data_IF_363342407890
#
_entry.id   IF_363342407890
#
_cell.length_a   1.000
_cell.length_b   1.000
_cell.length_c   1.000
_cell.angle_alpha   90.00
_cell.angle_beta   90.00
_cell.angle_gamma   90.00
#
_symmetry.space_group_name_H-M   'P 1'
#
loop_
_entity.id
_entity.type
_entity.pdbx_description
1 polymer ?
#
# COMPACT_ATOMS: atom_id res chain seq x y z
N UNK A 1 -14.57 27.85 16.40
CA UNK A 1 -12.93 27.45 16.87
C UNK A 1 -13.01 26.07 16.14
N UNK A 2 -11.87 26.61 15.35
CA UNK A 2 -11.64 26.02 14.48
C UNK A 2 -9.94 25.08 14.47
N UNK A 3 -9.82 23.52 14.99
CA UNK A 3 -8.32 22.91 15.65
C UNK A 3 -8.59 22.29 13.55
N UNK A 4 -7.34 22.87 12.93
CA UNK A 4 -6.85 22.44 11.54
C UNK A 4 -6.63 20.95 11.85
N UNK A 5 -6.52 19.64 10.77
CA UNK A 5 -6.40 18.76 10.88
C UNK A 5 -4.45 18.35 11.27
N UNK A 6 -3.91 19.30 10.51
CA UNK A 6 -2.78 19.18 11.27
C UNK A 6 -1.75 19.81 12.54
N UNK A 7 -2.65 20.30 13.24
CA UNK A 7 -2.74 20.53 14.83
C UNK A 7 -2.28 19.99 15.87
N UNK A 8 -2.65 18.74 15.41
CA UNK A 8 -2.47 17.43 16.29
C UNK A 8 -0.81 17.12 15.94
N UNK A 9 -0.19 17.12 15.06
CA UNK A 9 1.10 17.07 14.80
C UNK A 9 1.92 18.35 14.99
N UNK A 10 1.20 19.37 15.33
CA UNK A 10 2.29 20.64 16.14
C UNK A 10 2.85 20.62 17.10
N UNK A 11 4.01 20.85 17.18
CA UNK A 11 4.86 21.35 18.47
C UNK A 11 4.83 22.23 19.53
N UNK A 12 3.77 23.27 18.65
CA UNK A 12 2.74 24.34 19.78
C UNK A 12 1.43 23.72 20.38
N UNK A 13 0.80 22.53 19.73
CA UNK A 13 -0.39 21.99 20.24
C UNK A 13 -0.57 21.62 22.30
N UNK A 14 -1.12 22.29 22.24
CA UNK A 14 -1.39 22.20 23.87
C UNK A 14 -2.20 20.58 24.82
N UNK A 15 -2.99 20.46 23.71
CA UNK A 15 -3.05 18.92 24.19
C UNK A 15 -4.07 19.47 25.02
N UNK A 16 -4.90 20.44 25.33
CA UNK A 16 -5.58 20.35 26.47
C UNK A 16 -7.03 21.07 25.72
N UNK A 17 -8.16 20.08 26.48
CA UNK A 17 -9.54 20.62 25.61
C UNK A 17 -10.38 22.12 25.81
N UNK A 18 -9.55 22.65 26.55
CA UNK A 18 -9.59 24.06 26.71
C UNK A 18 -9.26 24.94 26.32
N UNK A 19 -7.54 24.76 25.29
CA UNK A 19 -6.99 25.50 24.77
C UNK A 19 -6.24 24.90 23.25
N UNK A 20 -6.48 25.58 21.96
CA UNK A 20 -6.03 24.67 20.40
C UNK A 20 -4.71 24.88 20.75
N UNK A 21 -3.86 26.04 20.85
CA UNK A 21 -2.47 25.91 20.99
C UNK A 21 -1.93 26.81 21.50
N UNK A 22 -0.52 27.07 22.07
CA UNK A 22 -0.25 27.95 23.09
C UNK A 22 0.07 29.18 22.44
N UNK A 23 0.31 29.35 21.03
CA UNK A 23 0.10 30.51 20.53
C UNK A 23 -1.60 31.28 20.01
N UNK A 24 -2.17 30.02 19.71
CA UNK A 24 -3.72 30.46 19.52
C UNK A 24 -4.37 29.65 20.00
N UNK A 25 -4.60 30.28 21.67
CA UNK A 25 -5.81 29.54 22.36
C UNK A 25 -7.41 29.15 21.95
N UNK A 26 -7.58 29.85 21.02
CA UNK A 26 -8.97 29.77 20.48
C UNK A 26 -8.98 29.33 18.88
N UNK A 27 -7.64 28.99 18.28
CA UNK A 27 -7.09 28.43 17.09
C UNK A 27 -7.09 29.71 16.43
N UNK A 28 -7.00 29.31 14.85
CA UNK A 28 -6.77 30.46 13.96
C UNK A 28 -8.14 30.18 12.58
N UNK A 29 -8.42 31.44 12.23
CA UNK A 29 -8.92 31.67 11.13
C UNK A 29 -8.73 31.37 9.81
N UNK A 30 -8.64 30.89 9.08
CA UNK A 30 -8.07 30.15 8.09
C UNK A 30 -8.55 28.28 7.46
N UNK A 31 -7.65 27.79 6.75
CA UNK A 31 -7.46 26.60 6.14
C UNK A 31 -5.97 26.34 6.64
N UNK A 32 -4.88 27.43 7.05
CA UNK A 32 -3.82 26.95 7.17
C UNK A 32 -2.86 27.77 8.39
N UNK A 33 -2.00 27.25 9.20
CA UNK A 33 -1.61 28.26 10.36
C UNK A 33 -0.21 28.67 9.97
N UNK A 34 0.44 30.06 10.34
CA UNK A 34 1.26 30.32 9.87
C UNK A 34 2.31 29.67 10.91
N UNK A 35 2.12 29.94 12.10
CA UNK A 35 2.97 29.19 13.26
C UNK A 35 2.94 27.91 13.08
N UNK A 36 2.49 27.15 12.28
CA UNK A 36 2.21 25.65 12.15
C UNK A 36 4.01 24.83 11.98
N UNK A 37 4.48 24.07 12.83
CA UNK A 37 5.67 23.63 13.41
C UNK A 37 5.17 22.13 13.33
N UNK A 38 5.88 21.41 12.86
CA UNK A 38 5.52 19.81 13.12
C UNK A 38 6.95 19.38 14.53
N UNK A 39 5.88 18.52 14.82
CA UNK A 39 6.44 18.29 16.57
C UNK A 39 7.54 16.98 15.89
N UNK A 40 8.58 16.92 16.31
CA UNK A 40 10.16 15.89 16.03
C UNK A 40 9.47 14.93 16.20
N UNK A 41 8.85 14.88 18.04
CA UNK A 41 7.88 13.02 18.65
C UNK A 41 6.58 13.18 18.30
N UNK A 42 5.92 13.69 17.09
CA UNK A 42 4.86 13.49 16.13
C UNK A 42 4.73 12.10 16.32
N UNK A 43 4.29 11.24 16.69
CA UNK A 43 4.19 9.58 16.43
C UNK A 43 3.31 9.58 15.28
N UNK A 44 4.00 9.30 14.30
CA UNK A 44 2.76 8.76 13.23
C UNK A 44 1.83 7.55 13.65
N UNK A 45 0.46 8.07 13.39
CA UNK A 45 -0.68 7.11 13.92
C UNK A 45 -0.10 5.49 13.18
N UNK A 46 0.80 5.00 14.19
CA UNK A 46 0.59 3.98 13.87
C UNK A 46 -0.70 3.26 13.66
N UNK A 47 -0.83 2.69 12.30
CA UNK A 47 -2.45 1.75 12.05
C UNK A 47 -1.96 0.83 12.55
N UNK A 48 -2.17 0.28 13.71
CA UNK A 48 -2.34 -1.58 13.92
C UNK A 48 -2.76 -2.46 12.99
N UNK A 49 -1.90 -3.30 12.55
CA UNK A 49 -2.51 -4.05 11.40
C UNK A 49 -2.36 -5.83 12.05
N UNK A 50 -3.30 -6.65 11.70
CA UNK A 50 -2.30 -8.05 12.12
C UNK A 50 -1.90 -8.12 11.05
N UNK A 51 -0.88 -9.15 11.47
CA UNK A 51 0.15 -10.19 10.27
C UNK A 51 -1.17 -10.77 9.27
N UNK A 52 -0.63 -10.63 8.13
CA UNK A 52 -1.31 -10.96 7.04
C UNK A 52 -2.81 -10.22 6.47
N UNK A 53 -3.22 -9.07 7.21
CA UNK A 53 -3.89 -8.19 6.88
C UNK A 53 -3.70 -6.44 6.29
N UNK A 54 -4.25 -5.96 5.65
CA UNK A 54 -3.75 -4.70 5.06
C UNK A 54 -5.07 -3.68 5.11
N UNK A 55 -4.78 -2.62 5.33
CA UNK A 55 -5.87 -1.74 4.83
C UNK A 55 -6.36 -0.62 3.52
N UNK A 56 -7.74 -1.28 2.70
CA UNK A 56 -7.59 -0.86 1.63
C UNK A 56 -9.14 -0.07 1.56
N UNK A 57 -8.86 1.37 1.09
CA UNK A 57 -9.82 2.70 1.30
C UNK A 57 -10.40 2.55 2.61
N UNK A 58 -9.86 2.27 3.22
CA UNK A 58 -10.00 2.41 5.02
C UNK A 58 -10.60 1.21 5.26
N UNK A 59 -10.81 0.16 4.90
CA UNK A 59 -11.15 -1.39 4.93
C UNK A 59 -9.98 -2.01 5.76
N UNK A 60 -9.86 -2.82 6.79
CA UNK A 60 -8.95 -3.69 6.66
C UNK A 60 -9.38 -5.56 6.30
N UNK A 61 -8.79 -5.41 4.92
CA UNK A 61 -8.48 -6.71 4.42
C UNK A 61 -7.42 -7.69 4.30
N UNK A 62 -8.67 -9.21 4.57
CA UNK A 62 -6.83 -10.26 5.02
C UNK A 62 -6.37 -10.37 3.50
N UNK A 63 -5.32 -10.22 3.35
CA UNK A 63 -4.99 -10.68 2.57
C UNK A 63 -5.05 -12.56 2.51
N UNK A 64 -5.66 -12.99 1.58
CA UNK A 64 -5.61 -14.53 1.19
C UNK A 64 -4.03 -14.80 1.16
N UNK A 65 -4.05 -16.15 1.41
CA UNK A 65 -2.22 -16.79 2.73
C UNK A 65 -1.28 -16.81 0.85
N UNK A 66 -0.58 -15.61 0.54
CA UNK A 66 0.09 -16.09 -0.28
C UNK A 66 0.87 -16.94 -0.24
N UNK A 67 1.28 -18.13 -1.14
CA UNK A 67 1.71 -19.39 -1.21
C UNK A 67 3.03 -19.06 -1.30
N UNK A 68 3.17 -17.38 -2.03
CA UNK A 68 4.77 -17.25 -2.80
C UNK A 68 5.23 -16.08 -1.95
N UNK A 69 6.29 -16.01 -1.27
CA UNK A 69 7.24 -14.60 -1.20
C UNK A 69 7.11 -13.37 -2.06
N UNK A 70 7.70 -12.48 -1.54
CA UNK A 70 7.59 -11.30 -2.44
C UNK A 70 9.02 -11.59 -3.61
N UNK A 71 9.93 -12.40 -3.05
CA UNK A 71 11.20 -12.40 -4.31
C UNK A 71 10.68 -13.55 -5.30
N UNK A 72 9.55 -14.22 -4.61
CA UNK A 72 8.90 -15.67 -5.76
C UNK A 72 8.55 -15.17 -6.71
N UNK A 73 7.47 -14.02 -6.32
CA UNK A 73 6.60 -13.52 -7.02
C UNK A 73 7.21 -12.44 -8.02
N UNK A 74 8.30 -11.86 -7.77
CA UNK A 74 8.67 -11.28 -8.54
C UNK A 74 9.93 -11.97 -9.71
N UNK A 75 10.22 -13.30 -8.81
CA UNK A 75 10.88 -13.97 -9.95
C UNK A 75 9.73 -14.75 -11.38
N UNK A 76 8.12 -14.78 -10.66
CA UNK A 76 7.50 -14.95 -11.80
C UNK A 76 7.09 -13.97 -12.91
N UNK A 77 7.56 -12.54 -12.66
CA UNK A 77 7.30 -11.49 -13.58
C UNK A 77 8.50 -11.85 -14.38
N UNK A 78 9.27 -12.48 -14.71
CA UNK A 78 10.89 -12.27 -15.38
C UNK A 78 10.74 -13.27 -16.05
N UNK A 79 9.82 -14.94 -15.77
CA UNK A 79 10.18 -16.11 -16.24
C UNK A 79 8.78 -16.46 -16.81
N UNK A 80 7.66 -16.19 -16.14
CA UNK A 80 6.07 -16.71 -16.39
C UNK A 80 5.31 -16.41 -17.86
N UNK A 81 5.48 -17.44 -18.64
CA UNK A 81 4.38 -16.99 -19.65
C UNK A 81 3.26 -15.69 -19.91
N UNK A 82 2.36 -15.50 -18.80
CA UNK A 82 1.47 -14.87 -18.36
C UNK A 82 1.90 -13.74 -18.31
N UNK A 83 3.19 -13.53 -17.99
CA UNK A 83 4.29 -11.82 -17.69
C UNK A 83 4.76 -11.76 -19.58
N UNK A 84 5.38 -12.45 -19.56
CA UNK A 84 6.27 -12.18 -20.67
C UNK A 84 5.97 -12.72 -21.92
N UNK A 85 4.98 -13.43 -22.42
CA UNK A 85 4.31 -13.82 -23.72
C UNK A 85 4.85 -15.15 -23.96
N UNK A 86 6.28 -15.75 -23.41
CA UNK A 86 7.31 -16.64 -24.09
C UNK A 86 7.64 -17.67 -22.97
N UNK A 87 7.13 -18.99 -23.37
CA UNK A 87 7.77 -19.96 -22.69
C UNK A 87 9.58 -20.31 -22.38
N UNK A 88 9.41 -20.18 -20.88
CA UNK A 88 10.48 -19.88 -20.16
C UNK A 88 11.49 -21.11 -20.45
N UNK A 89 11.07 -22.91 -21.48
CA UNK A 89 12.14 -23.27 -21.62
C UNK A 89 12.77 -23.74 -23.22
N UNK A 90 11.55 -23.26 -24.45
CA UNK A 90 11.91 -22.83 -25.77
C UNK A 90 11.93 -21.39 -26.31
N UNK A 91 11.26 -20.58 -25.56
CA UNK A 91 11.40 -19.35 -26.31
C UNK A 91 10.19 -18.81 -26.96
N UNK A 92 9.33 -20.03 -27.24
CA UNK A 92 8.16 -19.81 -28.27
C UNK A 92 7.04 -18.84 -27.59
N UNK A 93 6.47 -18.18 -28.23
CA UNK A 93 5.96 -16.77 -28.30
C UNK A 93 3.89 -17.75 -28.25
N UNK A 94 3.49 -17.05 -27.23
CA UNK A 94 2.12 -17.58 -26.54
C UNK A 94 1.44 -16.74 -27.13
N UNK A 95 0.43 -17.10 -27.83
CA UNK A 95 -1.01 -16.45 -28.39
C UNK A 95 -1.41 -15.54 -27.62
N UNK A 96 -1.49 -14.14 -27.56
CA UNK A 96 -2.01 -13.06 -26.94
C UNK A 96 -3.78 -12.98 -26.14
N UNK A 97 -3.90 -13.81 -26.84
CA UNK A 97 -5.58 -13.88 -26.12
C UNK A 97 -5.64 -14.38 -24.50
N UNK A 98 -4.91 -13.42 -23.67
CA UNK A 98 -4.80 -13.24 -22.36
C UNK A 98 -6.56 -13.34 -21.96
N UNK A 99 -7.55 -13.09 -22.05
CA UNK A 99 -8.56 -12.96 -21.43
C UNK A 99 -8.95 -14.09 -20.83
N UNK A 100 -9.02 -15.79 -21.35
CA UNK A 100 -9.67 -16.54 -20.93
C UNK A 100 -8.53 -18.00 -21.03
N UNK A 101 -7.18 -17.78 -21.39
CA UNK A 101 -6.24 -17.97 -20.56
C UNK A 101 -5.80 -18.49 -19.38
N UNK A 102 -6.48 -20.17 -19.12
CA UNK A 102 -5.89 -20.96 -17.24
C UNK A 102 -4.94 -21.44 -18.16
N UNK A 103 -4.64 -22.00 -18.99
CA UNK A 103 -3.25 -23.38 -19.19
C UNK A 103 -2.40 -22.45 -19.78
N UNK A 104 -1.12 -22.98 -19.65
CA UNK A 104 0.49 -22.35 -20.41
C UNK A 104 1.29 -23.36 -20.99
N UNK A 105 0.31 -24.13 -21.18
CA UNK A 105 1.11 -25.64 -21.79
C UNK A 105 1.64 -25.41 -23.16
N UNK A 106 3.22 -25.62 -23.38
CA UNK A 106 3.91 -25.07 -24.41
C UNK A 106 3.99 -26.72 -25.44
N UNK A 107 4.32 -26.91 -26.68
CA UNK A 107 4.37 -27.89 -27.51
C UNK A 107 5.55 -28.27 -26.93
N UNK A 108 6.46 -27.57 -26.54
CA UNK A 108 8.14 -28.32 -26.26
C UNK A 108 8.16 -29.03 -25.13
N UNK A 109 6.87 -29.24 -24.24
CA UNK A 109 6.26 -30.54 -23.00
C UNK A 109 6.95 -29.94 -21.90
N UNK A 110 6.71 -27.76 -21.70
CA UNK A 110 6.73 -27.19 -20.41
C UNK A 110 5.29 -27.32 -20.15
N UNK A 111 4.94 -27.30 -19.01
CA UNK A 111 3.96 -27.26 -18.29
C UNK A 111 3.61 -26.34 -17.39
N UNK A 112 2.35 -25.46 -16.93
CA UNK A 112 2.38 -24.56 -15.91
C UNK A 112 1.37 -25.57 -14.51
N UNK A 113 2.20 -25.92 -13.90
CA UNK A 113 2.03 -26.60 -12.25
C UNK A 113 1.48 -25.68 -11.78
N UNK A 114 1.36 -24.04 -11.57
CA UNK A 114 0.58 -23.28 -11.07
C UNK A 114 -0.32 -22.90 -10.12
N UNK A 115 -1.49 -24.09 -10.52
CA UNK A 115 -3.04 -23.78 -9.92
C UNK A 115 -2.62 -24.30 -8.15
#
# INVERSE_FOLDING_TARGET
MAKLPECDNCLLYSHNPHLVCVVHPDGVEGESCLDFRLDPNAKAEELWQPEGASYYNGELILQPQQRWTQQQKLELLDWHPMFTGKCPQCGAFFDRDYTSRVHWDCECGWMDDSI
#
